data_IF_467959605641
#
_entry.id   IF_467959605641
#
_cell.length_a   1.000
_cell.length_b   1.000
_cell.length_c   1.000
_cell.angle_alpha   90.00
_cell.angle_beta   90.00
_cell.angle_gamma   90.00
#
_symmetry.space_group_name_H-M   'P 1'
#
loop_
_entity.id
_entity.type
_entity.pdbx_description
1 polymer ?
#
# COMPACT_ATOMS: atom_id res chain seq x y z
N UNK A 1 39.84 8.85 -34.20
CA UNK A 1 39.52 9.01 -32.74
C UNK A 1 37.95 9.72 -32.64
N UNK A 2 37.21 10.32 -33.77
CA UNK A 2 35.87 10.80 -33.92
C UNK A 2 34.86 9.93 -33.42
N UNK A 3 34.83 8.79 -34.32
CA UNK A 3 34.11 7.51 -33.95
C UNK A 3 34.08 6.86 -32.55
N UNK A 4 35.04 7.06 -31.72
CA UNK A 4 34.84 6.27 -30.25
C UNK A 4 34.48 7.08 -29.43
N UNK A 5 34.50 8.53 -29.77
CA UNK A 5 33.89 9.42 -28.66
C UNK A 5 32.52 9.63 -29.19
N UNK A 6 31.89 9.43 -30.34
CA UNK A 6 30.62 9.47 -30.75
C UNK A 6 29.66 8.19 -30.21
N UNK A 7 30.79 6.67 -29.97
CA UNK A 7 29.96 5.65 -29.06
C UNK A 7 30.28 5.51 -27.38
N UNK A 8 30.89 6.58 -26.84
CA UNK A 8 31.36 6.54 -25.87
C UNK A 8 30.21 7.79 -25.38
N UNK A 9 29.89 9.15 -26.26
CA UNK A 9 28.59 9.68 -25.76
C UNK A 9 27.45 8.79 -25.88
N UNK A 10 27.10 8.58 -26.82
CA UNK A 10 26.35 7.71 -26.84
C UNK A 10 25.93 6.40 -26.30
N UNK A 11 26.57 6.00 -25.28
CA UNK A 11 26.74 4.95 -24.44
C UNK A 11 25.84 5.57 -23.50
N UNK A 12 27.19 6.90 -22.78
CA UNK A 12 27.09 7.89 -21.52
C UNK A 12 25.15 7.99 -21.56
N UNK A 13 24.88 8.78 -22.46
CA UNK A 13 23.08 9.05 -23.15
C UNK A 13 22.33 8.05 -22.78
N UNK A 14 22.52 6.96 -23.13
CA UNK A 14 22.05 5.47 -22.88
C UNK A 14 21.80 5.48 -21.07
N UNK A 15 22.59 5.87 -20.68
CA UNK A 15 23.04 5.09 -19.52
C UNK A 15 22.32 6.21 -18.63
N UNK A 16 22.23 7.20 -18.63
CA UNK A 16 21.41 8.30 -18.09
C UNK A 16 19.73 8.62 -18.52
N UNK A 17 19.64 7.73 -19.63
CA UNK A 17 18.21 7.62 -19.96
C UNK A 17 17.95 6.22 -19.30
N UNK A 18 18.60 5.70 -18.98
CA UNK A 18 18.11 4.22 -17.69
C UNK A 18 18.23 4.95 -16.31
N UNK A 19 18.06 5.58 -16.04
CA UNK A 19 18.52 6.45 -14.55
C UNK A 19 16.83 7.48 -14.22
N UNK A 20 16.60 7.76 -15.47
CA UNK A 20 14.93 8.18 -15.54
C UNK A 20 13.85 7.39 -15.87
N UNK A 21 13.92 6.05 -15.93
CA UNK A 21 12.65 5.36 -15.82
C UNK A 21 11.82 5.47 -14.61
N UNK A 22 11.03 6.02 -14.52
CA UNK A 22 9.89 6.18 -12.63
C UNK A 22 10.00 4.12 -12.32
N UNK A 23 10.21 3.98 -11.67
CA UNK A 23 9.63 2.96 -10.57
C UNK A 23 8.54 2.83 -10.29
N UNK A 24 7.54 2.86 -11.61
CA UNK A 24 6.48 2.45 -10.92
C UNK A 24 6.09 1.98 -9.84
N UNK A 25 5.99 2.27 -8.82
CA UNK A 25 5.19 2.06 -7.47
C UNK A 25 3.81 1.06 -8.04
N UNK A 26 3.94 -0.10 -8.22
CA UNK A 26 2.66 -0.78 -8.03
C UNK A 26 2.35 -0.89 -7.00
N UNK A 27 1.14 -0.02 -6.50
CA UNK A 27 0.24 -0.29 -5.22
C UNK A 27 0.13 -1.61 -4.67
N UNK A 28 1.02 -2.49 -4.31
CA UNK A 28 0.62 -3.87 -3.83
C UNK A 28 -0.12 -4.50 -3.09
N UNK A 29 -1.40 -5.24 -3.04
CA UNK A 29 -2.01 -5.59 -2.27
C UNK A 29 -1.14 -6.53 -0.91
N UNK A 30 -1.28 -5.78 0.27
CA UNK A 30 -1.22 -6.04 1.39
C UNK A 30 -1.94 -6.65 2.06
N UNK A 31 -1.62 -7.35 2.80
CA UNK A 31 -1.91 -7.89 4.24
C UNK A 31 -1.71 -7.64 6.04
N UNK A 32 -2.78 -7.17 6.48
CA UNK A 32 -2.77 -6.66 7.70
C UNK A 32 -3.41 -7.53 8.86
N UNK A 33 -2.58 -7.48 9.76
CA UNK A 33 -3.33 -8.59 10.99
C UNK A 33 -3.60 -7.22 12.25
N UNK A 34 -5.20 -6.92 12.53
CA UNK A 34 -5.15 -5.93 13.41
C UNK A 34 -6.51 -6.33 14.03
N UNK A 35 -7.06 -5.05 15.38
CA UNK A 35 -8.51 -5.04 15.61
C UNK A 35 -8.96 -4.01 15.27
N UNK A 36 -10.15 -4.31 15.17
CA UNK A 36 -11.11 -3.19 14.66
C UNK A 36 -11.25 -2.37 15.76
N UNK A 37 -11.56 -1.17 15.83
CA UNK A 37 -12.46 -0.25 16.62
C UNK A 37 -13.57 0.56 15.85
N UNK A 38 -13.75 1.23 17.02
CA UNK A 38 -15.11 2.48 17.00
C UNK A 38 -14.88 3.64 16.19
N UNK A 39 -13.37 3.33 15.53
CA UNK A 39 -13.83 5.32 14.97
C UNK A 39 -13.04 4.30 12.98
N UNK A 40 -13.89 3.42 12.69
CA UNK A 40 -13.64 3.40 11.50
C UNK A 40 -12.37 2.81 10.87
N UNK A 41 -11.12 2.51 12.00
CA UNK A 41 -9.99 1.75 11.85
C UNK A 41 -9.62 0.85 12.21
N UNK A 42 -8.11 0.13 11.67
CA UNK A 42 -7.59 -1.35 12.11
C UNK A 42 -6.58 -0.61 12.68
N UNK A 43 -6.30 -1.25 13.84
CA UNK A 43 -5.03 -1.19 14.69
C UNK A 43 -4.38 -2.40 14.40
N UNK A 44 -3.23 -2.35 13.96
CA UNK A 44 -2.20 -3.01 13.82
C UNK A 44 -1.31 -3.29 14.80
N UNK A 45 -1.23 -4.80 14.74
CA UNK A 45 -0.13 -5.83 16.07
C UNK A 45 0.87 -4.88 16.21
N UNK A 46 1.33 -4.11 15.65
CA UNK A 46 2.55 -3.41 15.54
C UNK A 46 2.44 -1.63 16.21
N UNK A 47 1.02 -1.47 16.40
CA UNK A 47 0.40 -0.37 16.77
C UNK A 47 -0.10 1.15 15.72
N UNK A 48 0.74 0.21 13.94
CA UNK A 48 0.06 1.12 13.27
C UNK A 48 -1.58 1.41 12.98
N UNK A 49 -2.33 2.22 12.72
CA UNK A 49 -3.79 2.54 12.28
C UNK A 49 -3.67 2.35 10.87
N UNK A 50 -4.48 1.74 10.70
CA UNK A 50 -4.56 2.18 9.29
C UNK A 50 -6.60 2.97 8.96
N UNK A 51 -6.67 3.93 8.52
CA UNK A 51 -8.60 4.06 8.36
C UNK A 51 -8.58 3.40 7.14
N UNK A 52 -10.06 2.83 7.15
CA UNK A 52 -10.58 2.15 6.37
C UNK A 52 -11.67 3.16 5.44
N UNK A 53 -11.61 2.62 3.94
CA UNK A 53 -12.29 3.47 2.56
C UNK A 53 -13.90 2.48 2.67
N UNK A 54 -14.45 3.91 2.51
CA UNK A 54 -15.92 3.75 2.57
C UNK A 54 -16.33 2.90 1.19
N UNK A 55 -16.65 1.24 1.36
CA UNK A 55 -16.70 0.31 0.61
C UNK A 55 -17.42 -0.69 1.03
N UNK A 56 -18.10 -1.46 0.14
CA UNK A 56 -18.76 -2.65 0.75
C UNK A 56 -18.31 -3.35 1.94
N UNK A 57 -17.22 -4.19 1.62
CA UNK A 57 -16.25 -4.58 2.69
C UNK A 57 -15.43 -4.05 3.53
N UNK A 58 -15.01 -3.00 3.12
CA UNK A 58 -14.56 -1.64 4.28
C UNK A 58 -15.80 -1.56 5.65
N UNK A 59 -16.92 -1.01 5.28
CA UNK A 59 -18.18 -0.92 5.78
C UNK A 59 -18.48 -1.95 6.83
N UNK A 60 -18.81 -3.30 5.95
CA UNK A 60 -19.28 -4.47 6.86
C UNK A 60 -17.99 -4.73 7.94
N UNK A 61 -16.49 -4.78 7.66
CA UNK A 61 -15.66 -5.03 8.25
C UNK A 61 -16.10 -3.71 9.79
N UNK A 62 -15.73 -2.68 9.56
CA UNK A 62 -16.07 -1.56 10.63
C UNK A 62 -17.62 -1.31 11.40
N UNK A 63 -18.31 -1.58 11.01
CA UNK A 63 -20.01 -1.92 11.37
C UNK A 63 -20.06 -2.87 12.07
N UNK A 64 -19.70 -4.06 11.74
CA UNK A 64 -19.94 -5.53 12.07
C UNK A 64 -18.86 -5.97 13.09
N UNK A 65 -17.99 -5.75 12.84
CA UNK A 65 -16.67 -6.49 13.67
C UNK A 65 -15.92 -5.63 14.19
N UNK A 66 -16.68 -4.69 15.08
CA UNK A 66 -15.50 -3.68 16.23
C UNK A 66 -15.35 -4.61 16.91
N UNK A 67 -14.16 -4.66 17.65
CA UNK A 67 -13.07 -5.26 18.51
C UNK A 67 -12.73 -6.64 18.52
N UNK A 68 -13.29 -6.91 17.14
CA UNK A 68 -12.20 -8.12 16.19
C UNK A 68 -11.16 -8.22 16.47
N UNK A 69 -10.44 -9.32 16.24
CA UNK A 69 -9.50 -9.67 15.42
C UNK A 69 -9.38 -9.90 13.96
N UNK A 70 -8.57 -9.06 12.90
CA UNK A 70 -9.14 -9.61 11.83
C UNK A 70 -7.96 -9.61 10.83
N UNK A 71 -8.16 -10.32 10.19
CA UNK A 71 -6.87 -10.26 8.80
C UNK A 71 -7.24 -9.79 7.48
N UNK A 72 -7.06 -8.45 7.14
CA UNK A 72 -7.59 -8.19 6.21
C UNK A 72 -6.28 -7.82 5.11
N UNK A 73 -7.00 -7.98 3.51
CA UNK A 73 -6.22 -8.03 2.52
C UNK A 73 -6.84 -6.91 1.59
N UNK A 74 -5.93 -6.04 1.46
CA UNK A 74 -6.24 -4.91 0.81
C UNK A 74 -4.71 -3.62 -0.11
N UNK A 75 -5.28 -2.53 -0.46
CA UNK A 75 -4.41 -1.55 -1.23
C UNK A 75 -4.25 -0.96 -0.03
N UNK A 76 -2.71 -0.59 0.25
CA UNK A 76 -3.05 0.68 0.94
C UNK A 76 -1.88 1.75 0.81
N UNK A 77 -2.90 2.70 0.77
CA UNK A 77 -2.41 4.65 0.17
C UNK A 77 -1.97 5.18 1.36
N UNK A 78 -1.21 6.53 1.20
CA UNK A 78 -0.22 7.30 2.52
C UNK A 78 -1.20 8.33 1.65
N UNK A 79 -1.91 8.97 2.43
CA UNK A 79 -2.64 10.23 2.58
C UNK A 79 -2.20 10.98 3.42
N UNK A 80 -0.61 12.06 3.31
CA UNK A 80 -0.43 12.55 4.01
C UNK A 80 0.20 12.00 5.23
N UNK A 81 -0.19 12.25 6.67
CA UNK A 81 0.66 11.48 7.76
C UNK A 81 -0.56 10.28 7.72
N UNK A 82 -1.69 10.30 7.25
CA UNK A 82 -2.21 8.93 7.23
C UNK A 82 -2.47 7.59 6.53
N UNK A 83 -2.56 6.24 6.59
CA UNK A 83 -2.19 5.32 5.94
C UNK A 83 -3.86 4.75 6.09
N UNK A 84 -4.60 4.81 4.88
CA UNK A 84 -5.62 4.48 4.45
C UNK A 84 -5.74 2.94 3.44
N UNK A 85 -6.67 2.58 3.73
CA UNK A 85 -6.45 0.77 3.54
C UNK A 85 -8.04 0.87 2.94
N UNK A 86 -7.87 0.09 1.59
CA UNK A 86 -9.48 -0.35 0.60
C UNK A 86 -9.19 -1.78 0.70
N UNK A 87 -10.03 -2.22 1.58
CA UNK A 87 -10.51 -3.45 1.81
C UNK A 87 -10.92 -4.35 0.28
N UNK A 88 -10.25 -5.49 0.16
CA UNK A 88 -10.40 -6.37 -0.65
C UNK A 88 -11.30 -7.48 -0.24
N UNK A 89 -11.27 -7.91 0.65
CA UNK A 89 -11.34 -8.94 1.69
C UNK A 89 -10.58 -9.31 2.91
N UNK A 90 -11.64 -9.83 4.24
CA UNK A 90 -11.29 -9.64 5.26
C UNK A 90 -11.41 -11.79 6.07
N UNK A 91 -11.10 -11.38 6.83
CA UNK A 91 -11.06 -12.63 7.73
C UNK A 91 -11.10 -12.08 8.93
N UNK A 92 -12.19 -12.86 10.08
CA UNK A 92 -11.93 -12.67 11.58
C UNK A 92 -11.55 -14.27 11.78
N UNK A 93 -10.05 -13.43 13.12
CA UNK A 93 -9.46 -14.38 13.44
C UNK A 93 -9.94 -14.74 15.03
N UNK A 94 -10.49 -13.53 15.56
CA UNK A 94 -10.56 -14.04 17.13
C UNK A 94 -11.53 -12.86 17.50
N UNK A 95 -13.06 -12.99 18.68
CA UNK A 95 -13.35 -12.30 18.62
C UNK A 95 -13.58 -11.75 20.19
#
# INVERSE_FOLDING_TARGET
MERRKINVVAGLIVMVMLLILPLAAVAGSTTIEGEVNDSYQIVASDGQVYEVTDTTEGNDLVENHIGEKVKVTGTVEQDGDVKVITITTFQVIAE
#
